data_IF_117886724210
#
_entry.id   IF_117886724210
#
_cell.length_a   1.000
_cell.length_b   1.000
_cell.length_c   1.000
_cell.angle_alpha   90.00
_cell.angle_beta   90.00
_cell.angle_gamma   90.00
#
_symmetry.space_group_name_H-M   'P 1'
#
loop_
_entity.id
_entity.type
_entity.pdbx_description
1 polymer ?
#
# COMPACT_ATOMS: atom_id res chain seq x y z
N UNK A 1 -18.63 13.02 3.64
CA UNK A 1 -17.90 14.40 4.18
C UNK A 1 -16.53 14.36 4.67
N UNK A 2 -15.35 14.93 4.62
CA UNK A 2 -14.46 15.25 5.69
C UNK A 2 -14.70 16.15 7.04
N UNK A 3 -14.75 15.52 8.00
CA UNK A 3 -15.07 16.64 9.12
C UNK A 3 -13.57 17.15 9.52
N UNK A 4 -13.52 18.10 9.56
CA UNK A 4 -12.32 18.87 10.24
C UNK A 4 -12.51 19.55 11.76
N UNK A 5 -11.56 19.23 13.17
CA UNK A 5 -11.60 19.36 13.99
C UNK A 5 -11.33 20.52 14.54
N UNK A 6 -11.31 21.17 15.76
CA UNK A 6 -11.08 22.58 16.45
C UNK A 6 -9.36 22.12 16.32
N UNK A 7 -8.90 21.08 16.75
CA UNK A 7 -7.62 20.25 16.66
C UNK A 7 -6.71 19.92 15.41
N UNK A 8 -7.21 20.90 14.62
CA UNK A 8 -6.49 20.85 13.38
C UNK A 8 -6.29 19.09 12.70
N UNK A 9 -7.38 18.16 13.73
CA UNK A 9 -7.51 16.82 13.35
C UNK A 9 -9.05 16.16 12.13
N UNK A 10 -8.61 15.85 11.30
CA UNK A 10 -9.87 15.53 9.96
C UNK A 10 -9.92 13.93 10.32
N UNK A 11 -11.14 14.02 9.99
CA UNK A 11 -11.73 12.33 10.23
C UNK A 11 -12.77 12.25 8.99
N UNK A 12 -12.44 10.85 8.72
CA UNK A 12 -13.25 10.32 7.49
C UNK A 12 -15.04 9.88 8.10
N UNK A 13 -16.23 9.71 7.18
CA UNK A 13 -17.11 9.39 7.72
C UNK A 13 -17.17 8.41 7.92
N UNK A 14 -18.04 7.19 8.13
CA UNK A 14 -18.01 5.82 8.42
C UNK A 14 -17.92 5.33 6.85
N UNK A 15 -18.67 6.08 5.63
CA UNK A 15 -18.66 5.07 4.34
C UNK A 15 -17.99 5.81 3.88
N UNK A 16 -17.30 6.99 3.81
CA UNK A 16 -15.58 7.42 3.16
C UNK A 16 -14.60 6.08 3.70
N UNK A 17 -14.59 5.75 4.97
CA UNK A 17 -13.39 4.95 5.71
C UNK A 17 -13.54 3.35 5.18
N UNK A 18 -15.01 2.75 4.98
CA UNK A 18 -14.98 1.80 4.33
C UNK A 18 -14.69 2.07 2.47
N UNK A 19 -14.98 3.06 2.35
CA UNK A 19 -14.69 2.75 0.94
C UNK A 19 -13.32 2.75 0.43
N UNK A 20 -12.45 3.48 1.27
CA UNK A 20 -10.87 3.87 1.60
C UNK A 20 -10.23 2.39 1.60
N UNK A 21 -11.27 1.59 2.61
CA UNK A 21 -10.38 0.24 2.94
C UNK A 21 -10.88 -0.75 2.50
N UNK A 22 -12.02 -0.92 1.28
CA UNK A 22 -12.18 -1.80 0.48
C UNK A 22 -11.09 -1.48 -1.08
N UNK A 23 -11.03 -0.41 -1.04
CA UNK A 23 -10.11 0.13 -2.20
C UNK A 23 -8.64 -0.23 -2.28
N UNK A 24 -8.24 -0.16 -0.99
CA UNK A 24 -6.62 -0.73 -0.16
C UNK A 24 -6.58 -2.37 -0.13
N UNK A 25 -8.17 -3.13 -0.06
CA UNK A 25 -8.32 -4.54 -0.36
C UNK A 25 -8.07 -5.12 -1.53
N UNK A 26 -8.68 -4.20 -2.70
CA UNK A 26 -8.67 -4.87 -3.94
C UNK A 26 -7.45 -4.48 -4.47
N UNK A 27 -6.79 -3.18 -4.11
CA UNK A 27 -5.35 -3.39 -4.66
C UNK A 27 -4.69 -4.00 -3.80
N UNK A 28 -4.36 -4.71 -2.79
CA UNK A 28 -3.54 -5.77 -2.62
C UNK A 28 -3.86 -7.26 -3.23
N UNK A 29 -5.33 -7.13 -3.35
CA UNK A 29 -5.89 -8.51 -3.94
C UNK A 29 -5.60 -8.48 -5.60
N UNK A 30 -5.47 -7.44 -6.05
CA UNK A 30 -4.74 -6.99 -7.76
C UNK A 30 -3.01 -7.44 -7.67
N UNK A 31 -2.40 -7.29 -6.30
CA UNK A 31 -1.33 -7.18 -6.28
C UNK A 31 -0.89 -9.05 -6.02
N UNK A 32 -1.96 -9.25 -6.02
CA UNK A 32 -1.61 -11.33 -5.43
C UNK A 32 -1.88 -11.65 -6.94
N UNK A 33 -2.68 -11.32 -8.11
CA UNK A 33 -2.56 -11.48 -8.88
C UNK A 33 -1.73 -11.61 -10.41
N UNK A 34 -0.72 -10.02 -9.98
CA UNK A 34 -0.23 -9.64 -10.80
C UNK A 34 1.25 -10.64 -11.34
N UNK A 35 1.74 -11.18 -10.35
CA UNK A 35 2.73 -12.47 -10.44
C UNK A 35 2.32 -13.32 -11.83
N UNK A 36 1.03 -13.79 -11.43
CA UNK A 36 0.70 -14.71 -12.03
C UNK A 36 -0.01 -14.36 -13.98
N UNK A 37 0.10 -13.33 -14.46
CA UNK A 37 -0.41 -12.72 -15.66
C UNK A 37 0.83 -12.77 -16.28
N UNK A 38 2.00 -12.61 -15.94
CA UNK A 38 3.04 -12.89 -17.30
C UNK A 38 3.78 -14.12 -17.15
N UNK A 39 3.90 -14.40 -18.59
CA UNK A 39 4.12 -15.62 -18.95
C UNK A 39 5.68 -15.89 -18.05
N UNK A 40 5.44 -16.89 -17.74
CA UNK A 40 7.22 -17.31 -17.48
C UNK A 40 8.68 -17.50 -18.79
N UNK A 41 7.96 -17.83 -19.91
CA UNK A 41 8.71 -17.71 -21.11
C UNK A 41 9.64 -16.76 -21.46
N UNK A 42 10.96 -17.27 -21.91
CA UNK A 42 12.10 -16.67 -22.24
C UNK A 42 11.98 -15.77 -23.23
N UNK A 43 11.14 -15.30 -23.88
CA UNK A 43 10.68 -14.18 -24.83
C UNK A 43 10.20 -12.91 -24.03
N UNK A 44 10.04 -12.87 -22.60
CA UNK A 44 9.41 -11.70 -22.15
C UNK A 44 10.62 -10.84 -20.97
N UNK A 45 11.50 -11.38 -21.12
CA UNK A 45 12.66 -11.06 -20.52
C UNK A 45 12.59 -11.02 -18.92
N UNK A 46 13.39 -9.96 -18.56
CA UNK A 46 13.13 -9.73 -17.05
C UNK A 46 11.82 -9.13 -16.23
N UNK A 47 10.51 -8.95 -17.55
CA UNK A 47 9.10 -8.62 -16.97
C UNK A 47 8.78 -9.39 -15.85
N UNK A 48 8.83 -10.23 -15.65
CA UNK A 48 8.36 -11.46 -14.83
C UNK A 48 8.99 -10.36 -13.14
N UNK A 49 10.04 -10.24 -13.20
CA UNK A 49 10.45 -9.96 -12.28
C UNK A 49 10.53 -8.54 -11.94
N UNK A 50 9.67 -7.62 -12.99
CA UNK A 50 9.77 -6.16 -12.65
C UNK A 50 8.18 -6.25 -11.95
N UNK A 51 7.18 -6.91 -12.99
CA UNK A 51 5.67 -7.41 -12.31
C UNK A 51 5.72 -7.90 -10.87
N UNK A 52 6.62 -8.75 -10.29
CA UNK A 52 6.97 -9.42 -9.06
C UNK A 52 7.20 -7.92 -8.37
N UNK A 53 8.34 -7.33 -8.46
CA UNK A 53 8.68 -6.38 -8.10
C UNK A 53 7.80 -4.87 -7.36
N UNK A 54 6.35 -4.72 -8.82
CA UNK A 54 5.53 -3.84 -8.66
C UNK A 54 4.46 -4.07 -7.91
N UNK A 55 4.24 -5.88 -7.69
CA UNK A 55 2.99 -6.73 -7.50
C UNK A 55 3.56 -6.38 -5.50
N UNK A 56 4.74 -6.68 -5.05
CA UNK A 56 5.44 -6.32 -3.63
C UNK A 56 5.07 -5.36 -3.20
N UNK A 57 5.75 -4.08 -3.80
CA UNK A 57 5.13 -2.81 -3.51
C UNK A 57 3.91 -2.26 -3.52
N UNK A 58 2.84 -2.82 -4.65
CA UNK A 58 1.49 -2.37 -4.38
C UNK A 58 0.99 -3.00 -3.21
N UNK A 59 1.57 -4.43 -2.50
CA UNK A 59 0.79 -4.61 -1.74
C UNK A 59 1.38 -4.41 -0.30
N UNK A 60 2.50 -4.06 -0.35
CA UNK A 60 3.01 -2.87 0.72
C UNK A 60 2.48 -2.07 0.96
N UNK A 61 2.16 -0.91 0.11
CA UNK A 61 1.52 0.33 -0.14
C UNK A 61 0.05 0.32 0.15
N UNK A 62 -0.75 -1.01 0.14
CA UNK A 62 -1.98 -1.33 0.34
C UNK A 62 -2.27 -1.52 1.65
N UNK A 63 -1.13 -2.25 2.06
CA UNK A 63 -0.73 -2.42 3.73
C UNK A 63 -0.82 -1.28 4.65
N UNK A 64 0.29 -0.74 4.43
CA UNK A 64 0.22 0.70 5.20
C UNK A 64 -0.91 1.53 4.88
N UNK A 65 -2.06 1.40 3.67
CA UNK A 65 -3.07 2.70 4.08
C UNK A 65 -4.19 1.93 4.34
N UNK A 66 -4.46 0.65 4.66
CA UNK A 66 -4.98 0.03 5.39
C UNK A 66 -4.80 0.20 6.94
N UNK A 67 -3.49 0.10 7.31
CA UNK A 67 -3.31 0.17 8.51
C UNK A 67 -3.36 1.87 9.41
N UNK A 68 -2.85 2.65 8.44
CA UNK A 68 -3.14 4.19 8.79
C UNK A 68 -4.71 4.41 8.68
N UNK A 69 -5.72 3.61 7.84
CA UNK A 69 -7.16 4.10 8.05
C UNK A 69 -7.84 3.10 9.47
N UNK A 70 -6.70 1.98 9.88
CA UNK A 70 -7.31 1.13 10.46
C UNK A 70 -7.41 1.82 12.09
N UNK A 71 -8.27 1.20 13.01
CA UNK A 71 -8.53 1.58 14.17
C UNK A 71 -7.43 1.39 14.97
N UNK A 72 -6.38 0.96 15.01
CA UNK A 72 -5.61 0.25 15.90
C UNK A 72 -4.63 1.46 16.17
N UNK A 73 -4.47 1.57 17.56
CA UNK A 73 -3.96 2.86 18.11
C UNK A 73 -2.46 2.93 17.92
N UNK A 74 -2.35 3.57 17.10
CA UNK A 74 -0.80 3.55 16.40
C UNK A 74 -0.79 5.06 15.50
N UNK A 75 0.68 5.83 16.29
CA UNK A 75 0.66 7.65 15.64
C UNK A 75 1.21 7.19 14.43
N UNK A 76 0.34 8.73 14.21
CA UNK A 76 0.89 8.66 12.73
C UNK A 76 2.41 8.50 12.38
N UNK A 77 3.10 8.57 13.46
CA UNK A 77 4.85 9.06 12.99
C UNK A 77 5.47 7.51 12.54
N UNK A 78 4.65 6.58 13.59
CA UNK A 78 5.47 4.94 13.21
C UNK A 78 4.82 4.23 11.76
N UNK A 79 3.77 4.93 11.45
CA UNK A 79 3.08 4.75 9.68
C UNK A 79 4.00 5.01 8.99
N UNK A 80 4.55 6.25 9.06
CA UNK A 80 5.69 6.82 8.03
C UNK A 80 6.62 6.02 8.01
N UNK A 81 7.32 5.45 9.12
CA UNK A 81 8.66 4.91 9.10
C UNK A 81 8.48 3.42 8.39
N UNK A 82 6.97 2.84 8.32
CA UNK A 82 6.96 1.98 7.68
C UNK A 82 7.13 1.81 6.19
N UNK A 83 6.92 2.58 5.52
CA UNK A 83 6.68 3.03 3.85
C UNK A 83 7.86 3.33 3.77
N UNK A 84 9.17 4.32 4.66
CA UNK A 84 10.19 4.43 4.30
C UNK A 84 10.99 3.04 4.22
N UNK A 85 11.08 1.80 3.89
CA UNK A 85 12.07 1.13 4.11
C UNK A 85 13.28 2.32 2.68
N UNK A 86 13.85 3.11 3.11
CA UNK A 86 15.36 3.51 2.86
C UNK A 86 16.07 2.72 2.24
N UNK A 87 16.48 2.87 1.33
CA UNK A 87 17.42 1.61 0.67
C UNK A 87 19.25 2.21 1.60
N UNK A 88 19.06 1.30 2.54
CA UNK A 88 20.47 1.39 3.26
C UNK A 88 21.07 0.17 2.62
N UNK A 89 22.26 0.76 1.69
CA UNK A 89 22.87 -0.11 1.12
C UNK A 89 23.41 -0.27 -0.22
N UNK A 90 24.15 0.74 -1.34
CA UNK A 90 25.00 0.78 -2.16
C UNK A 90 26.39 1.72 -1.83
N UNK A 91 26.90 1.32 -1.46
CA UNK A 91 28.88 2.39 -1.29
C UNK A 91 29.37 2.55 -2.05
N UNK A 92 30.34 3.25 -1.65
CA UNK A 92 31.91 2.72 -2.15
C UNK A 92 32.29 2.16 -1.12
#
# INVERSE_FOLDING_TARGET
MLTEHDNESVTLSRERLTVCLTVAWELEALAMVLPGIVPLDASHGGSHYVVRGMAGRLKQLAGVLMSGLGDSVEETKDLNSTVMVTHEGVTP
#
